data_IF_650028403216
#
_entry.id   IF_650028403216
#
_cell.length_a   1.000
_cell.length_b   1.000
_cell.length_c   1.000
_cell.angle_alpha   90.00
_cell.angle_beta   90.00
_cell.angle_gamma   90.00
#
_symmetry.space_group_name_H-M   'P 1'
#
loop_
_entity.id
_entity.type
_entity.pdbx_description
1 polymer ?
#
# COMPACT_ATOMS: atom_id res chain seq x y z
N UNK A 1 16.18 20.11 22.84
CA UNK A 1 15.47 20.85 22.14
C UNK A 1 15.78 20.79 20.74
N UNK A 2 14.87 20.05 19.87
CA UNK A 2 15.27 20.58 18.22
C UNK A 2 14.39 21.50 17.96
N UNK A 3 16.08 22.55 17.32
CA UNK A 3 15.49 23.51 16.59
C UNK A 3 14.96 23.34 15.30
N UNK A 4 13.50 23.88 15.15
CA UNK A 4 12.56 23.75 13.82
C UNK A 4 13.73 24.34 12.63
N UNK A 5 14.02 23.54 11.18
CA UNK A 5 14.42 23.92 10.82
C UNK A 5 14.40 25.26 9.90
N UNK A 6 15.09 25.93 8.90
CA UNK A 6 14.81 27.23 8.91
C UNK A 6 14.06 26.70 7.10
N UNK A 7 13.53 27.78 6.68
CA UNK A 7 13.12 27.84 5.22
C UNK A 7 13.81 26.91 4.17
N UNK A 8 15.26 27.78 3.88
CA UNK A 8 15.88 27.38 3.46
C UNK A 8 16.83 25.94 3.68
N UNK A 9 16.66 25.38 4.84
CA UNK A 9 17.02 24.22 5.64
C UNK A 9 16.02 23.44 5.28
N UNK A 10 14.49 23.35 4.75
CA UNK A 10 13.77 22.28 4.55
C UNK A 10 13.77 22.29 3.12
N UNK A 11 14.19 23.29 2.24
CA UNK A 11 14.04 23.14 0.51
C UNK A 11 15.58 22.14 0.07
N UNK A 12 16.89 22.49 0.90
CA UNK A 12 17.82 21.59 0.56
C UNK A 12 17.61 20.34 1.16
N UNK A 13 17.11 20.22 2.22
CA UNK A 13 16.51 18.46 2.55
C UNK A 13 15.75 17.91 1.86
N UNK A 14 14.61 18.46 1.23
CA UNK A 14 13.65 18.14 0.07
C UNK A 14 14.66 17.56 -1.23
N UNK A 15 15.12 18.88 -1.44
CA UNK A 15 15.96 18.55 -2.65
C UNK A 15 16.43 17.55 -2.58
N UNK A 16 17.99 17.13 -1.66
CA UNK A 16 18.52 15.61 -1.44
C UNK A 16 17.73 14.74 -1.67
N UNK A 17 16.57 14.55 -0.92
CA UNK A 17 15.54 13.52 -0.29
C UNK A 17 15.18 12.62 -2.26
N UNK A 18 14.62 14.30 -2.77
CA UNK A 18 14.26 14.01 -4.01
C UNK A 18 15.63 13.21 -5.21
N UNK A 19 16.68 14.27 -5.16
CA UNK A 19 18.05 13.02 -5.95
C UNK A 19 18.09 11.87 -5.43
N UNK A 20 18.33 11.43 -3.86
CA UNK A 20 17.88 10.34 -3.41
C UNK A 20 17.08 9.12 -3.98
N UNK A 21 15.41 9.64 -3.75
CA UNK A 21 14.63 8.61 -4.34
C UNK A 21 15.05 8.47 -5.80
N UNK A 22 15.17 9.90 -6.81
CA UNK A 22 15.68 9.63 -8.23
C UNK A 22 16.60 8.68 -8.31
N UNK A 23 17.45 8.71 -7.87
CA UNK A 23 18.88 7.93 -7.89
C UNK A 23 18.43 6.68 -8.07
N UNK A 24 17.34 6.18 -6.97
CA UNK A 24 17.37 4.88 -6.55
C UNK A 24 16.25 4.22 -7.36
N UNK A 25 15.40 5.24 -8.00
CA UNK A 25 14.15 4.07 -8.88
C UNK A 25 14.67 3.42 -9.60
N UNK A 26 15.79 3.20 -10.76
CA UNK A 26 16.03 2.09 -11.42
C UNK A 26 16.78 0.48 -10.41
N UNK A 27 17.11 1.10 -9.19
CA UNK A 27 17.48 -0.05 -8.35
C UNK A 27 16.05 -0.80 -7.72
N UNK A 28 15.15 0.45 -7.45
CA UNK A 28 13.92 -0.57 -6.87
C UNK A 28 13.00 -1.39 -8.42
N UNK A 29 13.32 -0.71 -9.61
CA UNK A 29 12.55 -1.74 -10.48
C UNK A 29 13.58 -2.79 -11.06
N UNK A 30 14.43 -2.94 -10.67
CA UNK A 30 15.28 -4.12 -10.31
C UNK A 30 15.34 -4.90 -9.62
N UNK A 31 14.95 -4.73 -8.47
CA UNK A 31 14.17 -5.55 -7.34
C UNK A 31 13.14 -6.37 -7.50
N UNK A 32 13.64 -7.88 -7.49
CA UNK A 32 12.96 -8.84 -7.42
C UNK A 32 11.64 -9.26 -6.83
N UNK A 33 10.43 -10.07 -7.68
CA UNK A 33 9.33 -10.28 -6.71
C UNK A 33 9.59 -11.29 -5.38
N UNK A 34 11.03 -11.75 -5.39
CA UNK A 34 10.99 -12.28 -3.89
C UNK A 34 11.80 -11.54 -2.99
N UNK A 35 12.78 -10.40 -3.29
CA UNK A 35 13.01 -9.65 -2.70
C UNK A 35 11.74 -8.55 -2.48
N UNK A 36 10.60 -8.28 -3.01
CA UNK A 36 9.74 -7.17 -2.88
C UNK A 36 8.94 -8.10 -1.51
N UNK A 37 8.59 -9.53 -1.78
CA UNK A 37 7.87 -10.78 -0.75
C UNK A 37 8.78 -10.20 0.72
N UNK A 38 9.90 -10.26 0.59
CA UNK A 38 10.87 -10.42 1.60
C UNK A 38 10.86 -8.78 2.63
N UNK A 39 10.97 -7.64 1.35
CA UNK A 39 10.68 -6.29 2.45
C UNK A 39 9.56 -6.84 2.78
N UNK A 40 8.09 -6.72 2.41
CA UNK A 40 6.77 -6.81 2.85
C UNK A 40 6.35 -7.88 4.08
N UNK A 41 7.37 -9.42 4.26
CA UNK A 41 7.13 -9.89 5.83
C UNK A 41 8.60 -9.14 6.33
N UNK A 42 9.22 -8.37 6.22
CA UNK A 42 9.92 -7.92 7.50
C UNK A 42 9.28 -6.25 8.12
N UNK A 43 8.64 -5.81 6.80
CA UNK A 43 7.83 -4.51 7.49
C UNK A 43 6.59 -5.32 8.18
N UNK A 44 6.45 -6.42 8.55
CA UNK A 44 5.15 -6.85 9.31
C UNK A 44 5.48 -7.37 10.38
N UNK A 45 6.60 -7.55 10.23
CA UNK A 45 7.90 -8.06 11.55
C UNK A 45 7.71 -6.62 12.35
N UNK A 46 8.57 -5.59 11.50
CA UNK A 46 8.68 -4.23 11.95
C UNK A 46 6.96 -3.60 12.63
N UNK A 47 6.25 -3.56 12.16
CA UNK A 47 4.75 -3.22 12.19
C UNK A 47 4.55 -4.10 13.71
N UNK A 48 4.91 -5.05 14.48
CA UNK A 48 4.25 -5.71 15.45
C UNK A 48 4.28 -4.65 16.31
N UNK A 49 5.58 -4.39 16.84
CA UNK A 49 5.95 -3.75 18.01
C UNK A 49 5.40 -2.43 18.15
N UNK A 50 4.99 -1.79 17.05
CA UNK A 50 4.55 -0.63 17.31
C UNK A 50 2.86 -0.38 17.00
N UNK A 51 2.60 -1.44 16.42
CA UNK A 51 0.95 -1.34 16.56
C UNK A 51 0.02 -0.85 17.48
N UNK A 52 0.29 -1.43 18.58
CA UNK A 52 -0.44 -0.82 19.64
C UNK A 52 -0.37 0.53 20.46
N UNK A 53 0.49 0.90 20.14
CA UNK A 53 1.04 2.53 20.94
C UNK A 53 -0.16 3.36 19.00
N UNK A 54 0.44 3.12 18.24
CA UNK A 54 -0.16 3.59 16.96
C UNK A 54 -1.83 3.57 17.44
N UNK A 55 -2.27 2.42 18.09
CA UNK A 55 -3.93 2.68 17.90
C UNK A 55 -4.12 3.09 18.87
N UNK A 56 -3.77 3.04 19.79
CA UNK A 56 -3.68 4.07 21.07
C UNK A 56 -3.73 5.61 21.19
N UNK A 57 -2.62 5.52 20.15
CA UNK A 57 -2.55 7.14 19.89
C UNK A 57 -2.99 7.82 19.50
N UNK A 58 -3.73 6.80 18.00
CA UNK A 58 -4.91 7.44 17.14
C UNK A 58 -5.90 7.29 18.09
N UNK A 59 -6.71 6.47 18.96
CA UNK A 59 -8.03 6.66 19.69
C UNK A 59 -7.50 7.62 20.74
N UNK A 60 -6.24 8.37 21.10
CA UNK A 60 -6.10 9.60 22.12
C UNK A 60 -6.34 10.76 21.18
N UNK A 61 -5.88 10.75 20.02
CA UNK A 61 -5.99 12.11 19.11
C UNK A 61 -7.06 12.36 18.78
N UNK A 62 -7.90 11.29 18.39
CA UNK A 62 -9.82 11.59 18.34
C UNK A 62 -10.23 11.62 19.41
N UNK A 63 -10.00 11.95 20.31
CA UNK A 63 -10.92 11.67 22.11
C UNK A 63 -11.57 10.60 22.62
N UNK A 64 -11.34 9.40 21.91
CA UNK A 64 -12.10 7.87 21.94
C UNK A 64 -11.56 7.61 23.23
N UNK A 65 -12.49 7.15 24.34
CA UNK A 65 -12.42 6.53 25.80
C UNK A 65 -11.42 5.77 25.45
N UNK A 66 -10.41 5.67 26.24
CA UNK A 66 -9.64 4.21 26.67
C UNK A 66 -10.44 2.94 27.10
N UNK A 67 -10.53 1.88 26.70
CA UNK A 67 -11.08 0.87 26.97
C UNK A 67 -12.39 1.12 25.96
N UNK A 68 -13.10 1.90 25.38
CA UNK A 68 -14.13 1.68 24.59
C UNK A 68 -14.34 0.86 23.25
N UNK A 69 -15.62 -0.09 22.80
CA UNK A 69 -15.43 -0.43 21.58
C UNK A 69 -15.12 0.48 20.43
N UNK A 70 -14.67 1.85 20.63
CA UNK A 70 -14.41 2.61 19.56
C UNK A 70 -12.85 2.51 19.37
N UNK A 71 -12.16 2.03 20.31
CA UNK A 71 -10.88 1.70 19.84
C UNK A 71 -10.33 0.76 18.94
N UNK A 72 -11.20 0.11 18.81
CA UNK A 72 -11.37 -1.10 17.65
C UNK A 72 -11.26 -0.55 16.14
N UNK A 73 -11.96 0.88 16.31
CA UNK A 73 -11.94 1.16 14.35
C UNK A 73 -10.52 1.57 14.32
N UNK A 74 -9.14 2.35 15.52
CA UNK A 74 -8.31 2.57 15.13
C UNK A 74 -7.38 1.30 15.02
N UNK A 75 -7.79 -0.05 15.58
CA UNK A 75 -7.01 -1.02 15.28
C UNK A 75 -7.13 -1.27 14.00
N UNK A 76 -8.49 -1.47 13.28
CA UNK A 76 -9.34 -1.75 11.84
C UNK A 76 -8.65 -0.67 10.69
N UNK A 77 -8.81 0.79 11.17
CA UNK A 77 -8.33 1.08 9.96
C UNK A 77 -6.56 2.15 10.18
N UNK A 78 -5.85 1.30 10.67
CA UNK A 78 -4.60 1.76 11.10
C UNK A 78 -3.81 -0.01 11.02
N UNK A 79 -3.29 -0.04 12.00
CA UNK A 79 -2.16 -1.53 11.60
C UNK A 79 -2.50 -2.33 11.42
N UNK A 80 -3.96 -2.83 11.60
CA UNK A 80 -4.51 -4.35 10.74
C UNK A 80 -4.54 -3.94 9.65
N UNK A 81 -4.92 -2.90 8.92
CA UNK A 81 -5.08 -2.89 7.44
C UNK A 81 -4.06 -2.67 6.72
N UNK A 82 -2.71 -2.64 7.41
CA UNK A 82 -1.70 -2.09 7.11
C UNK A 82 -0.72 -3.72 6.48
N UNK A 83 -1.31 -4.30 7.73
CA UNK A 83 -0.67 -5.76 7.93
C UNK A 83 -1.63 -7.28 6.86
N UNK A 84 -2.92 -6.36 6.50
CA UNK A 84 -3.84 -7.32 5.55
C UNK A 84 -2.98 -6.66 4.78
N UNK A 85 -2.97 -5.65 3.97
CA UNK A 85 -2.47 -5.56 2.76
C UNK A 85 -1.10 -5.91 2.62
N UNK A 86 0.07 -5.83 2.81
CA UNK A 86 1.19 -6.87 2.98
C UNK A 86 0.96 -8.38 3.05
N UNK A 87 0.16 -9.18 4.07
CA UNK A 87 -0.29 -10.29 3.56
C UNK A 87 -0.93 -11.00 2.07
N UNK A 88 -1.73 -9.79 1.60
CA UNK A 88 -2.13 -10.01 -0.04
C UNK A 88 -1.65 -9.66 -0.75
N UNK A 89 -0.76 -8.83 -0.86
CA UNK A 89 0.42 -8.40 -1.94
C UNK A 89 1.32 -9.37 -2.01
N UNK A 90 2.08 -10.11 -0.54
CA UNK A 90 2.73 -10.61 -0.60
C UNK A 90 2.25 -12.52 -1.51
N UNK A 91 0.96 -12.81 -1.14
CA UNK A 91 0.03 -13.64 -2.02
C UNK A 91 0.10 -13.57 -3.56
N UNK A 92 -0.15 -12.39 -3.56
CA UNK A 92 -0.82 -11.78 -5.20
C UNK A 92 0.93 -12.07 -5.97
N UNK A 93 2.13 -11.43 -5.59
CA UNK A 93 3.07 -11.44 -5.73
C UNK A 93 3.68 -12.94 -5.86
N UNK A 94 3.54 -14.05 -4.98
CA UNK A 94 3.65 -15.46 -4.91
C UNK A 94 3.09 -15.59 -6.56
N UNK A 95 2.16 -15.46 -7.09
CA UNK A 95 1.04 -16.20 -8.11
C UNK A 95 1.23 -14.40 -9.34
N UNK A 96 1.78 -13.69 -9.17
CA UNK A 96 2.01 -12.76 -10.50
C UNK A 96 2.42 -13.53 -11.52
N UNK A 97 3.77 -14.40 -11.45
CA UNK A 97 4.29 -14.87 -12.63
C UNK A 97 3.38 -15.24 -13.54
N UNK A 98 3.35 -16.09 -14.87
CA UNK A 98 1.94 -16.46 -15.26
C UNK A 98 0.55 -15.78 -15.15
N UNK A 99 0.68 -14.68 -14.07
CA UNK A 99 -0.82 -14.33 -14.11
C UNK A 99 -1.94 -15.53 -13.52
N UNK A 100 -1.25 -16.06 -12.57
CA UNK A 100 -2.07 -17.11 -11.57
C UNK A 100 -2.88 -16.89 -10.34
N UNK A 101 -2.24 -15.46 -9.86
CA UNK A 101 -3.48 -14.83 -9.14
C UNK A 101 -4.92 -14.05 -9.46
N UNK A 102 -5.03 -14.58 -10.95
CA UNK A 102 -5.87 -14.25 -11.59
C UNK A 102 -6.93 -15.92 -11.66
N UNK A 103 -6.12 -16.73 -11.64
CA UNK A 103 -6.94 -18.11 -11.59
C UNK A 103 -8.32 -18.64 -11.40
N UNK A 104 -8.50 -17.92 -10.03
CA UNK A 104 -9.92 -18.47 -8.94
C UNK A 104 -10.60 -16.78 -9.07
N UNK A 105 -10.47 -16.16 -9.79
CA UNK A 105 -11.13 -14.44 -9.57
C UNK A 105 -12.00 -14.36 -10.22
N UNK A 106 -13.75 -14.86 -10.33
CA UNK A 106 -15.04 -14.59 -11.02
C UNK A 106 -14.78 -13.42 -11.11
N UNK A 107 -15.39 -13.15 -12.69
CA UNK A 107 -15.05 -11.76 -13.57
C UNK A 107 -16.49 -11.93 -14.28
N UNK A 108 -17.23 -10.75 -14.27
CA UNK A 108 -18.44 -10.64 -15.47
C UNK A 108 -18.69 -9.74 -15.86
N UNK A 109 -19.46 -9.93 -16.92
CA UNK A 109 -19.61 -8.84 -17.78
C UNK A 109 -21.22 -7.66 -17.18
N UNK A 110 -20.16 -6.54 -17.14
CA UNK A 110 -21.88 -5.77 -17.19
C UNK A 110 -22.34 -5.35 -18.11
N UNK A 111 -23.47 -4.76 -18.25
CA UNK A 111 -24.50 -4.00 -19.06
C UNK A 111 -23.90 -3.14 -20.03
N UNK A 112 -23.24 -2.37 -19.87
CA UNK A 112 -22.52 -1.42 -20.32
C UNK A 112 -21.42 -2.03 -21.40
N UNK A 113 -21.22 -3.24 -21.08
CA UNK A 113 -19.91 -3.89 -21.97
C UNK A 113 -18.31 -4.15 -21.07
N UNK A 114 -18.59 -3.14 -20.05
CA UNK A 114 -17.45 -3.28 -19.10
C UNK A 114 -17.35 -4.83 -18.20
N UNK A 115 -16.17 -4.97 -17.87
CA UNK A 115 -15.89 -6.52 -17.04
C UNK A 115 -15.67 -6.21 -15.49
N UNK A 116 -16.35 -7.02 -14.24
CA UNK A 116 -15.90 -6.43 -13.55
C UNK A 116 -15.26 -8.21 -12.88
N UNK A 117 -14.16 -7.88 -11.94
CA UNK A 117 -13.90 -8.50 -10.87
C UNK A 117 -13.96 -8.69 -9.70
N UNK A 118 -13.88 -9.99 -9.42
CA UNK A 118 -14.69 -9.98 -7.97
C UNK A 118 -13.40 -10.23 -6.53
N UNK A 119 -13.30 -9.37 -5.76
CA UNK A 119 -11.70 -8.94 -5.23
C UNK A 119 -12.32 -9.41 -3.80
N UNK A 120 -13.53 -9.82 -3.32
CA UNK A 120 -13.92 -10.00 -2.11
C UNK A 120 -15.52 -11.01 -1.70
N UNK A 121 -15.86 -11.69 -1.12
CA UNK A 121 -14.80 -12.46 -0.69
C UNK A 121 -13.42 -13.36 -1.27
N UNK A 122 -12.56 -13.44 -0.67
CA UNK A 122 -11.29 -14.32 -1.71
C UNK A 122 -11.33 -15.26 -0.73
N UNK A 123 -10.79 -15.39 0.30
CA UNK A 123 -10.39 -16.14 1.94
C UNK A 123 -12.04 -16.55 2.39
N UNK A 124 -11.66 -18.13 3.00
CA UNK A 124 -12.85 -18.84 4.00
C UNK A 124 -13.37 -17.49 4.99
N UNK A 125 -11.78 -16.59 5.45
CA UNK A 125 -12.01 -15.90 6.56
C UNK A 125 -12.85 -14.67 6.10
N UNK A 126 -12.88 -14.49 4.84
CA UNK A 126 -13.91 -13.01 4.59
C UNK A 126 -14.61 -13.75 4.81
N UNK A 127 -15.49 -14.94 4.36
CA UNK A 127 -16.96 -15.40 4.07
C UNK A 127 -17.17 -15.37 5.73
N UNK A 128 -16.49 -15.69 6.22
CA UNK A 128 -16.57 -15.62 8.20
C UNK A 128 -16.88 -14.49 8.34
N UNK A 129 -15.84 -13.41 8.41
CA UNK A 129 -15.96 -12.36 9.12
C UNK A 129 -16.81 -10.96 8.53
N UNK A 130 -16.91 -11.06 7.11
CA UNK A 130 -17.39 -10.20 6.08
C UNK A 130 -18.76 -11.23 5.65
N UNK A 131 -19.77 -11.96 6.12
CA UNK A 131 -20.64 -12.67 5.51
C UNK A 131 -21.64 -11.37 4.94
N UNK A 132 -21.82 -11.68 3.79
CA UNK A 132 -22.72 -10.98 2.72
C UNK A 132 -22.27 -9.69 1.92
N UNK A 133 -21.26 -9.42 2.54
CA UNK A 133 -20.41 -8.36 1.76
C UNK A 133 -19.20 -9.20 0.60
N UNK A 134 -19.89 -8.26 -0.68
CA UNK A 134 -18.66 -8.17 -2.04
C UNK A 134 -18.38 -7.07 -2.60
N UNK A 135 -17.21 -7.14 -3.03
CA UNK A 135 -16.69 -6.17 -3.54
C UNK A 135 -16.33 -6.64 -5.07
N UNK A 136 -16.53 -5.74 -6.37
CA UNK A 136 -15.60 -6.15 -7.30
C UNK A 136 -15.53 -4.80 -8.02
N UNK A 137 -14.42 -5.22 -8.44
CA UNK A 137 -13.69 -4.28 -9.32
C UNK A 137 -14.00 -3.97 -10.73
N UNK A 138 -14.58 -2.79 -11.09
CA UNK A 138 -15.19 -2.24 -12.55
C UNK A 138 -13.80 -1.81 -13.48
N UNK A 139 -13.43 -3.05 -14.04
CA UNK A 139 -12.49 -2.74 -15.35
C UNK A 139 -12.97 -1.18 -16.14
N UNK A 140 -11.53 -0.51 -16.30
CA UNK A 140 -11.84 0.31 -17.68
C UNK A 140 -12.20 0.02 -18.78
N UNK A 141 -12.90 1.25 -19.20
CA UNK A 141 -13.27 0.67 -20.87
C UNK A 141 -12.34 0.39 -21.59
N UNK A 142 -12.84 -0.89 -22.63
CA UNK A 142 -12.12 -1.55 -23.27
C UNK A 142 -11.39 -2.78 -22.78
N UNK A 143 -11.48 -2.90 -21.54
CA UNK A 143 -10.82 -4.13 -20.84
C UNK A 143 -11.92 -5.54 -20.94
N UNK A 144 -11.87 -6.41 -21.57
CA UNK A 144 -12.33 -7.45 -21.66
C UNK A 144 -12.12 -8.68 -21.15
N UNK A 145 -12.78 -9.43 -20.82
CA UNK A 145 -12.60 -11.29 -20.58
C UNK A 145 -11.27 -11.39 -20.59
N UNK A 146 -10.90 -11.61 -22.51
CA UNK A 146 -9.87 -11.98 -22.90
C UNK A 146 -8.80 -11.09 -22.76
N UNK A 147 -8.94 -9.75 -22.28
CA UNK A 147 -6.98 -9.05 -22.40
C UNK A 147 -7.54 -8.30 -20.91
N UNK A 148 -7.89 -8.98 -19.78
CA UNK A 148 -7.83 -9.05 -18.22
C UNK A 148 -6.60 -9.12 -18.30
N UNK A 149 -5.90 -10.07 -18.67
CA UNK A 149 -4.66 -10.42 -18.16
C UNK A 149 -3.59 -9.46 -18.42
N UNK A 150 -3.30 -9.22 -19.49
CA UNK A 150 -2.60 -8.19 -19.79
C UNK A 150 -2.70 -6.47 -19.39
N UNK A 151 -4.12 -6.27 -18.99
CA UNK A 151 -4.15 -5.26 -18.11
C UNK A 151 -4.25 -5.36 -16.91
N UNK A 152 -3.37 -6.38 -15.85
CA UNK A 152 -3.40 -6.29 -14.58
C UNK A 152 -1.89 -6.69 -14.29
N UNK A 153 -1.44 -6.34 -13.72
CA UNK A 153 0.14 -6.23 -12.86
C UNK A 153 0.81 -6.03 -13.91
N UNK A 154 1.17 -4.91 -14.56
CA UNK A 154 1.63 -4.94 -15.77
C UNK A 154 3.31 -4.68 -15.65
N UNK A 155 3.20 -4.05 -14.23
CA UNK A 155 4.81 -4.02 -13.97
C UNK A 155 5.47 -5.08 -13.88
N UNK A 156 5.16 -6.34 -13.83
CA UNK A 156 5.55 -7.61 -13.63
C UNK A 156 5.43 -8.19 -15.11
N UNK A 157 4.81 -7.55 -15.79
CA UNK A 157 4.51 -8.33 -17.51
C UNK A 157 5.55 -7.70 -18.53
N UNK A 158 6.71 -8.42 -18.47
CA UNK A 158 7.60 -8.47 -19.82
C UNK A 158 7.25 -7.96 -21.01
N UNK A 159 6.21 -7.86 -21.55
CA UNK A 159 5.40 -7.66 -22.38
C UNK A 159 4.74 -6.09 -22.55
N UNK A 160 4.41 -6.03 -20.92
CA UNK A 160 4.06 -4.46 -20.82
C UNK A 160 4.93 -3.19 -20.87
N UNK A 161 4.57 -2.14 -21.66
CA UNK A 161 5.55 -1.24 -21.51
C UNK A 161 5.98 -0.23 -19.94
N UNK A 162 5.33 -0.84 -19.33
CA UNK A 162 5.31 -0.69 -17.76
C UNK A 162 6.27 -1.76 -17.35
N UNK A 163 6.86 -2.73 -17.73
CA UNK A 163 7.97 -3.34 -17.42
C UNK A 163 9.00 -2.88 -17.35
N UNK A 164 9.89 -2.67 -16.37
CA UNK A 164 11.59 -2.06 -15.86
C UNK A 164 11.34 -0.53 -16.36
N UNK A 165 10.08 0.30 -15.91
CA UNK A 165 9.59 1.72 -16.19
C UNK A 165 9.39 2.02 -14.35
N UNK A 166 11.08 2.92 -14.07
CA UNK A 166 11.00 3.86 -12.39
C UNK A 166 10.44 4.86 -12.91
N UNK A 167 9.31 5.37 -11.99
CA UNK A 167 9.18 6.43 -11.62
C UNK A 167 9.41 7.69 -10.34
N UNK A 168 8.82 8.50 -10.15
CA UNK A 168 9.03 9.23 -8.33
C UNK A 168 7.51 10.03 -8.50
N UNK A 169 7.10 9.55 -6.89
CA UNK A 169 5.57 9.76 -7.08
C UNK A 169 6.00 10.75 -5.55
N UNK A 170 4.70 11.71 -5.33
CA UNK A 170 4.65 12.25 -4.47
C UNK A 170 3.27 11.65 -4.11
N UNK A 171 3.29 11.29 -2.68
CA UNK A 171 1.71 10.69 -1.70
C UNK A 171 1.59 12.34 -0.90
N UNK A 172 0.18 12.68 -0.88
CA UNK A 172 -0.12 14.15 -0.52
C UNK A 172 -1.01 12.64 0.52
N UNK A 173 -0.48 12.40 2.14
CA UNK A 173 -1.52 11.47 2.97
C UNK A 173 -2.96 12.20 2.96
N UNK A 174 -3.39 11.48 3.51
CA UNK A 174 -5.19 11.05 3.47
C UNK A 174 -5.09 12.01 5.32
N UNK A 175 -6.13 12.56 5.58
CA UNK A 175 -6.30 12.83 6.99
C UNK A 175 -7.38 12.01 7.59
N UNK A 176 -8.09 11.48 6.70
CA UNK A 176 -9.39 10.67 7.68
C UNK A 176 -9.60 9.26 8.06
N UNK A 177 -8.61 8.40 7.46
CA UNK A 177 -7.79 7.37 7.78
C UNK A 177 -6.45 7.32 7.86
N UNK A 178 -6.15 6.56 8.94
CA UNK A 178 -4.35 6.43 9.46
C UNK A 178 -3.45 5.50 8.15
N UNK A 179 -4.40 4.41 7.81
CA UNK A 179 -3.45 3.60 7.12
C UNK A 179 -3.66 4.23 5.70
N UNK A 180 -4.35 4.58 5.20
CA UNK A 180 -4.09 5.04 3.86
C UNK A 180 -3.01 5.55 3.35
N UNK A 181 -2.31 6.97 3.71
CA UNK A 181 -0.87 7.20 3.52
C UNK A 181 -0.06 6.11 3.60
N UNK A 182 0.22 5.13 4.52
CA UNK A 182 1.28 3.96 3.48
C UNK A 182 0.58 3.04 2.77
N UNK A 183 -0.24 2.67 2.67
CA UNK A 183 -0.86 2.23 1.65
C UNK A 183 -1.35 2.53 0.28
N UNK A 184 -1.08 3.67 -0.34
CA UNK A 184 -0.86 4.64 -1.34
C UNK A 184 0.69 5.03 -1.08
N UNK A 185 1.62 4.73 -0.65
CA UNK A 185 3.16 4.27 -1.09
C UNK A 185 3.22 3.01 -1.46
N UNK A 186 2.68 1.96 -1.14
CA UNK A 186 2.56 0.61 -1.06
C UNK A 186 2.03 0.70 -2.33
N UNK A 187 1.27 0.91 -2.89
CA UNK A 187 0.28 0.93 -4.38
C UNK A 187 1.62 1.38 -5.44
N UNK A 188 2.30 2.40 -5.42
CA UNK A 188 3.29 2.83 -5.71
C UNK A 188 4.37 2.28 -6.30
N UNK A 189 4.40 1.79 -5.07
CA UNK A 189 6.27 0.83 -4.82
C UNK A 189 5.52 -0.70 -5.54
N UNK A 190 4.72 -1.21 -4.91
CA UNK A 190 4.42 -2.64 -5.50
C UNK A 190 3.61 -2.53 -6.76
N UNK A 191 2.42 -1.98 -7.15
CA UNK A 191 2.02 -1.88 -8.21
C UNK A 191 2.34 -1.23 -9.68
N UNK A 192 2.78 -0.15 -9.52
CA UNK A 192 3.41 1.16 -10.22
C UNK A 192 4.97 0.99 -10.55
N UNK A 193 5.90 0.49 -10.14
CA UNK A 193 7.33 0.75 -9.84
C UNK A 193 7.32 2.08 -9.53
N UNK A 194 6.94 3.22 -8.51
CA UNK A 194 6.88 4.00 -8.68
C UNK A 194 7.58 4.32 -7.36
N UNK A 195 9.12 4.67 -7.10
CA UNK A 195 9.82 5.31 -5.45
C UNK A 195 8.49 6.28 -5.48
N UNK A 196 8.42 6.30 -3.71
CA UNK A 196 7.92 7.51 -3.08
C UNK A 196 7.91 8.43 -2.31
N UNK A 197 7.57 9.98 -2.50
CA UNK A 197 7.75 10.78 -0.89
C UNK A 197 6.57 11.32 -0.60
N UNK A 198 6.62 10.27 0.92
CA UNK A 198 4.77 10.94 1.55
C UNK A 198 5.17 11.79 2.43
N UNK A 199 4.18 13.02 1.79
CA UNK A 199 3.85 14.13 2.80
C UNK A 199 2.55 13.73 3.73
N UNK A 200 3.23 13.74 4.67
CA UNK A 200 2.04 13.63 5.66
C UNK A 200 0.82 14.66 6.09
N UNK A 201 -1.09 14.09 6.17
CA UNK A 201 -1.67 15.00 6.80
C UNK A 201 -0.71 16.05 7.56
N UNK A 202 -1.32 17.07 7.93
CA UNK A 202 -1.26 17.40 9.43
C UNK A 202 -1.81 16.93 10.60
N UNK A 203 -3.34 16.38 10.08
CA UNK A 203 -4.08 15.40 11.41
C UNK A 203 -3.32 14.08 11.68
N UNK A 204 -2.98 13.55 10.77
CA UNK A 204 -1.91 12.30 10.81
C UNK A 204 -0.46 12.38 11.25
N UNK A 205 0.60 13.48 11.25
CA UNK A 205 1.48 13.25 11.33
C UNK A 205 2.46 12.84 12.30
N UNK A 206 1.32 12.47 13.99
CA UNK A 206 1.65 11.50 14.86
C UNK A 206 2.35 10.56 13.97
N UNK A 207 1.53 10.26 12.87
CA UNK A 207 1.95 8.42 12.47
C UNK A 207 3.31 8.16 12.00
N UNK A 208 3.97 9.60 11.68
CA UNK A 208 5.81 9.72 11.74
C UNK A 208 6.55 8.81 12.69
N UNK A 209 6.31 8.66 13.46
CA UNK A 209 6.59 8.06 14.74
C UNK A 209 6.52 6.34 14.99
N UNK A 210 5.78 6.09 14.15
CA UNK A 210 5.58 4.44 14.14
C UNK A 210 5.60 3.94 12.53
N UNK A 211 5.33 4.96 11.37
CA UNK A 211 5.09 4.23 10.47
C UNK A 211 7.25 4.31 9.89
N UNK A 212 7.97 5.17 10.71
CA UNK A 212 9.43 5.45 10.49
C UNK A 212 10.34 4.04 10.63
N UNK A 213 9.59 3.50 11.89
CA UNK A 213 10.63 2.32 11.87
C UNK A 213 9.72 0.89 11.51
N UNK A 214 8.04 1.16 11.52
CA UNK A 214 7.73 0.12 11.06
C UNK A 214 8.24 -0.18 9.19
N UNK A 215 8.58 1.06 8.24
CA UNK A 215 8.85 0.82 7.01
C UNK A 215 10.43 1.26 6.97
N UNK A 216 10.82 0.75 7.88
CA UNK A 216 12.83 0.95 8.06
C UNK A 216 13.13 -0.01 7.02
N UNK A 217 12.99 -1.37 6.89
CA UNK A 217 12.81 -2.73 5.87
C UNK A 217 12.85 -1.56 4.21
N UNK A 218 12.19 -0.88 3.96
CA UNK A 218 12.45 -0.01 2.94
C UNK A 218 13.08 1.00 2.91
N UNK A 219 13.12 1.57 3.85
CA UNK A 219 13.95 3.16 3.77
C UNK A 219 15.23 3.11 3.63
N UNK A 220 15.64 2.39 4.29
CA UNK A 220 17.25 1.62 4.41
C UNK A 220 17.52 0.77 2.97
N UNK A 221 16.34 0.68 1.96
CA UNK A 221 17.43 -0.08 1.09
C UNK A 221 17.06 1.23 -0.63
#
# INVERSE_FOLDING_TARGET
MQTTPTLAQSQSNLDNDLQLLSGNRERWVKTSIAERIAILSEIKEALLPVAQAWAETAARKKGIPQGSALEGEEWLSGPYTVMGYCNQMMSTLSQVQGKHHLDHVPVRELPNGQVAARVLPHSIWDHLLLSGVTIDIWMQPGVTRDNLAYNTASIYDPASPDYKTGKLALVLGAGNIAAIAPLDVFHKLFAENEVAILKMNPVNDYLADFLTPALKPLIDR
#
